data_IF_273230239567
#
_entry.id   IF_273230239567
#
_cell.length_a   1.000
_cell.length_b   1.000
_cell.length_c   1.000
_cell.angle_alpha   90.00
_cell.angle_beta   90.00
_cell.angle_gamma   90.00
#
_symmetry.space_group_name_H-M   'P 1'
#
loop_
_entity.id
_entity.type
_entity.pdbx_description
1 polymer ?
#
# COMPACT_ATOMS: atom_id res chain seq x y z
N UNK A 1 16.82 25.11 -0.47
CA UNK A 1 15.74 23.66 -0.77
C UNK A 1 14.98 23.72 -1.48
N UNK A 2 15.12 22.39 -2.31
CA UNK A 2 15.19 22.21 -3.84
C UNK A 2 13.45 21.82 -3.91
N UNK A 3 13.02 22.60 -5.02
CA UNK A 3 11.61 22.68 -4.71
C UNK A 3 10.88 21.42 -4.89
N UNK A 4 11.24 19.70 -5.17
CA UNK A 4 10.50 18.89 -5.37
C UNK A 4 10.36 18.25 -3.55
N UNK A 5 11.60 18.92 -2.62
CA UNK A 5 11.51 18.59 -1.25
C UNK A 5 10.77 19.61 -0.31
N UNK A 6 10.57 20.98 -0.99
CA UNK A 6 9.46 21.48 -0.71
C UNK A 6 7.83 21.12 -0.84
N UNK A 7 7.88 20.55 -1.72
CA UNK A 7 6.47 19.95 -2.01
C UNK A 7 6.18 18.40 -1.67
N UNK A 8 7.11 17.62 -1.46
CA UNK A 8 7.28 16.47 -0.49
C UNK A 8 7.03 16.08 0.79
N UNK A 9 7.79 17.25 1.62
CA UNK A 9 7.80 17.50 2.50
C UNK A 9 7.53 19.10 2.99
N UNK A 10 6.20 19.39 2.91
CA UNK A 10 6.16 20.92 3.34
C UNK A 10 7.07 21.24 4.71
N UNK A 11 7.17 22.40 4.77
CA UNK A 11 7.38 23.26 6.08
C UNK A 11 6.06 22.91 7.39
N UNK A 12 4.94 23.03 6.95
CA UNK A 12 3.75 23.08 7.29
C UNK A 12 2.94 22.08 6.90
N UNK A 13 1.99 21.61 7.63
CA UNK A 13 0.65 20.56 7.06
C UNK A 13 -0.43 21.60 6.99
N UNK A 14 -0.86 21.64 5.77
CA UNK A 14 -2.06 22.29 5.57
C UNK A 14 -3.04 21.27 4.71
N UNK A 15 -4.18 21.87 5.11
CA UNK A 15 -5.37 21.63 4.01
C UNK A 15 -5.81 22.08 2.66
N UNK A 16 -4.80 22.59 1.88
CA UNK A 16 -4.91 23.40 0.31
C UNK A 16 -3.56 22.54 -0.48
N UNK A 17 -4.18 21.63 -0.77
CA UNK A 17 -4.13 20.68 -2.53
C UNK A 17 -3.83 21.82 -3.64
N UNK A 18 -3.09 22.37 -4.19
CA UNK A 18 -2.99 22.94 -5.41
C UNK A 18 -3.06 22.33 -6.47
N UNK A 19 -3.43 20.62 -6.38
CA UNK A 19 -3.21 19.59 -7.74
C UNK A 19 -4.63 19.61 -8.16
N UNK A 20 -4.90 18.43 -8.82
CA UNK A 20 -5.99 17.89 -9.70
C UNK A 20 -6.49 17.40 -8.29
N UNK A 21 -8.23 17.14 -8.38
CA UNK A 21 -8.80 16.89 -6.89
C UNK A 21 -9.17 15.78 -7.23
N UNK A 22 -9.11 14.94 -8.72
CA UNK A 22 -9.10 12.93 -9.02
C UNK A 22 -8.51 13.05 -8.43
N UNK A 23 -7.17 13.15 -7.96
CA UNK A 23 -5.96 12.73 -7.28
C UNK A 23 -6.72 12.42 -5.75
N UNK A 24 -7.01 13.25 -5.27
CA UNK A 24 -7.84 12.82 -3.65
C UNK A 24 -9.06 12.34 -4.07
N UNK A 25 -9.74 11.65 -4.91
CA UNK A 25 -10.82 10.47 -4.84
C UNK A 25 -10.30 9.33 -4.99
N UNK A 26 -9.31 9.44 -6.09
CA UNK A 26 -8.89 7.93 -6.35
C UNK A 26 -7.89 7.48 -5.17
N UNK A 27 -7.32 8.62 -4.78
CA UNK A 27 -6.82 7.84 -3.29
C UNK A 27 -7.51 7.80 -2.16
N UNK A 28 -8.37 8.20 -2.15
CA UNK A 28 -9.29 8.10 -0.94
C UNK A 28 -9.82 6.30 -0.82
N UNK A 29 -10.31 6.08 -2.68
CA UNK A 29 -10.92 5.17 -2.94
C UNK A 29 -9.66 3.87 -2.44
N UNK A 30 -8.39 4.39 -2.90
CA UNK A 30 -7.58 2.90 -2.93
C UNK A 30 -7.32 2.71 -1.39
N UNK A 31 -7.22 3.96 -0.50
CA UNK A 31 -6.90 4.02 0.69
C UNK A 31 -8.14 3.06 1.92
N UNK A 32 -9.60 3.11 1.04
CA UNK A 32 -10.43 2.47 1.38
C UNK A 32 -10.24 0.81 0.80
N UNK A 33 -9.93 0.26 0.00
CA UNK A 33 -9.23 -0.50 -0.31
C UNK A 33 -8.38 -1.54 0.66
N UNK A 34 -7.28 -0.62 0.76
CA UNK A 34 -6.23 -0.82 1.75
C UNK A 34 -6.73 -1.04 3.19
N UNK A 35 -7.71 0.03 3.75
CA UNK A 35 -8.19 -0.53 5.01
C UNK A 35 -8.89 -1.62 4.86
N UNK A 36 -9.89 -1.99 4.23
CA UNK A 36 -10.57 -2.78 4.20
C UNK A 36 -9.70 -4.55 4.42
N UNK A 37 -8.28 -4.64 3.39
CA UNK A 37 -7.81 -5.47 3.25
C UNK A 37 -6.84 -5.52 4.58
N UNK A 38 -6.61 -4.44 5.13
CA UNK A 38 -5.85 -4.46 6.52
C UNK A 38 -6.85 -5.10 7.53
N UNK A 39 -8.06 -5.21 7.78
CA UNK A 39 -8.96 -5.53 8.87
C UNK A 39 -9.41 -7.45 8.28
N UNK A 40 -9.39 -7.95 7.25
CA UNK A 40 -8.82 -9.29 6.55
C UNK A 40 -7.50 -9.58 7.03
N UNK A 41 -6.06 -9.20 6.68
CA UNK A 41 -5.12 -10.14 7.23
C UNK A 41 -5.33 -10.10 8.47
N UNK A 42 -5.79 -8.86 9.26
CA UNK A 42 -5.88 -8.71 10.85
C UNK A 42 -6.55 -9.78 12.02
N UNK A 43 -8.19 -10.34 10.77
CA UNK A 43 -9.38 -10.92 11.66
C UNK A 43 -9.19 -12.26 11.09
N UNK A 44 -9.41 -12.55 9.91
CA UNK A 44 -8.81 -14.02 9.71
C UNK A 44 -8.08 -14.78 10.09
N UNK A 45 -8.31 -15.84 10.68
CA UNK A 45 -7.16 -17.24 11.04
C UNK A 45 -6.20 -17.33 10.49
N UNK A 46 -5.83 -17.30 9.41
CA UNK A 46 -4.85 -17.40 8.37
C UNK A 46 -4.47 -16.49 7.70
N UNK A 47 -4.43 -15.00 8.30
CA UNK A 47 -4.34 -13.90 8.11
C UNK A 47 -5.27 -13.72 6.68
N UNK A 48 -6.29 -14.34 5.93
CA UNK A 48 -6.41 -14.54 4.58
C UNK A 48 -5.67 -14.70 3.12
N UNK A 49 -4.01 -15.71 3.80
CA UNK A 49 -3.57 -16.25 2.97
C UNK A 49 -4.17 -17.01 2.35
N UNK A 50 -4.84 -18.18 2.90
CA UNK A 50 -5.35 -19.04 2.19
C UNK A 50 -6.35 -19.16 1.56
N UNK A 51 -7.45 -18.89 2.16
CA UNK A 51 -8.97 -18.78 1.92
C UNK A 51 -9.14 -17.36 0.58
N UNK A 52 -8.08 -16.29 0.56
CA UNK A 52 -8.38 -15.44 -0.14
C UNK A 52 -7.31 -15.23 -1.09
N UNK A 53 -6.26 -15.45 -0.91
CA UNK A 53 -4.91 -15.20 -1.63
C UNK A 53 -5.08 -16.55 -1.92
N UNK A 54 -5.12 -17.69 -1.61
CA UNK A 54 -4.94 -19.09 -1.89
C UNK A 54 -3.43 -19.97 -2.04
N UNK A 55 -2.51 -19.22 -1.23
CA UNK A 55 -1.22 -19.71 -0.66
C UNK A 55 -1.66 -21.34 -0.44
N UNK A 56 -0.73 -22.30 -0.67
CA UNK A 56 -0.73 -23.66 -0.23
C UNK A 56 -0.84 -24.03 1.21
N UNK A 57 -1.09 -24.53 2.15
CA UNK A 57 -0.79 -25.13 2.87
C UNK A 57 0.45 -25.99 2.68
N UNK A 58 1.48 -25.43 3.93
CA UNK A 58 3.01 -25.66 4.13
C UNK A 58 3.02 -27.37 5.32
N UNK A 59 3.27 -28.26 4.60
CA UNK A 59 3.11 -29.62 5.85
C UNK A 59 4.74 -29.00 6.68
N UNK A 60 4.49 -29.71 8.21
CA UNK A 60 5.28 -29.63 9.16
C UNK A 60 5.25 -29.48 10.21
N UNK A 61 6.19 -30.16 10.58
CA UNK A 61 6.05 -30.85 12.47
C UNK A 61 7.26 -29.71 13.76
N UNK A 62 6.79 -28.31 14.01
CA UNK A 62 5.65 -27.57 14.22
C UNK A 62 5.01 -26.90 13.09
N UNK A 63 3.47 -26.87 13.00
CA UNK A 63 3.10 -26.52 12.15
C UNK A 63 3.71 -25.23 11.68
N UNK A 64 4.28 -25.18 10.47
CA UNK A 64 4.83 -23.88 10.16
C UNK A 64 4.09 -22.66 9.40
N UNK A 65 2.30 -23.29 9.38
CA UNK A 65 1.97 -22.09 9.04
C UNK A 65 1.71 -21.01 9.83
N UNK A 66 1.73 -21.95 11.53
CA UNK A 66 1.37 -20.40 12.44
C UNK A 66 2.19 -19.48 12.64
N UNK A 67 3.57 -19.20 11.97
CA UNK A 67 4.45 -18.11 11.74
C UNK A 67 4.40 -17.48 10.26
N UNK A 68 3.90 -18.06 9.41
CA UNK A 68 3.19 -17.80 7.87
C UNK A 68 2.16 -16.48 8.67
N UNK A 69 1.09 -16.98 9.49
CA UNK A 69 0.01 -16.28 9.41
C UNK A 69 0.23 -15.34 10.13
N UNK A 70 1.62 -15.38 11.34
CA UNK A 70 1.58 -14.27 12.25
C UNK A 70 2.42 -13.16 11.76
N UNK A 71 2.88 -13.54 10.56
CA UNK A 71 3.59 -12.17 9.69
C UNK A 71 2.84 -11.79 8.72
N UNK A 72 1.52 -12.43 8.58
CA UNK A 72 0.48 -11.50 7.50
C UNK A 72 -0.48 -10.96 8.55
N UNK A 73 -0.70 -11.44 9.44
CA UNK A 73 -1.14 -10.29 10.83
C UNK A 73 -0.24 -8.87 10.91
N UNK A 74 1.17 -9.28 11.09
CA UNK A 74 1.84 -7.94 11.14
C UNK A 74 1.47 -7.20 10.09
N UNK A 75 1.63 -7.82 8.70
CA UNK A 75 1.22 -6.86 7.46
C UNK A 75 -0.29 -5.96 7.49
N UNK A 76 -1.23 -6.94 8.13
CA UNK A 76 -2.29 -6.19 8.40
C UNK A 76 -2.28 -5.03 9.32
N UNK A 77 -1.51 -5.33 10.42
CA UNK A 77 -1.38 -4.36 11.38
C UNK A 77 -0.59 -2.80 10.73
N UNK A 78 0.35 -3.49 9.60
CA UNK A 78 1.36 -2.23 9.58
C UNK A 78 0.15 -0.95 7.95
N UNK A 79 -0.34 -2.09 7.21
CA UNK A 79 -1.20 -1.82 6.40
C UNK A 79 -2.34 -0.80 6.84
N UNK A 80 -2.92 -1.25 8.36
CA UNK A 80 -4.03 -0.61 8.76
C UNK A 80 -3.14 0.76 9.24
N UNK A 81 -2.03 1.19 10.13
CA UNK A 81 -1.57 2.06 10.27
C UNK A 81 -1.08 3.01 9.06
N UNK A 82 -1.01 2.49 7.97
CA UNK A 82 -0.26 3.36 6.60
C UNK A 82 -1.89 3.84 6.68
N UNK A 83 -3.20 2.85 6.27
CA UNK A 83 -4.20 3.34 6.16
C UNK A 83 -4.52 4.42 6.34
N UNK A 84 -4.88 4.52 8.34
CA UNK A 84 -4.87 5.48 8.94
C UNK A 84 -4.46 7.21 8.71
N UNK A 85 -3.08 7.00 8.55
CA UNK A 85 -2.05 8.08 8.14
C UNK A 85 -2.52 8.76 6.94
N UNK A 86 -2.96 7.65 5.81
CA UNK A 86 -3.65 8.08 4.39
C UNK A 86 -4.88 8.69 4.75
N UNK A 87 -5.98 8.49 5.81
CA UNK A 87 -6.76 9.04 5.70
C UNK A 87 -6.89 10.63 6.40
N UNK A 88 -5.96 10.86 7.35
CA UNK A 88 -5.53 12.01 8.04
C UNK A 88 -5.04 12.82 6.98
N UNK A 89 -4.39 12.41 6.08
CA UNK A 89 -3.26 12.94 5.18
C UNK A 89 -4.52 13.76 4.07
N UNK A 90 -5.63 12.71 3.52
CA UNK A 90 -6.84 12.82 2.75
C UNK A 90 -7.35 14.20 3.40
N UNK A 91 -7.76 13.75 4.19
CA UNK A 91 -9.21 14.86 4.94
C UNK A 91 -8.45 16.02 5.96
N UNK A 92 -7.34 15.99 5.82
CA UNK A 92 -6.78 16.94 7.05
C UNK A 92 -5.63 17.85 6.43
N UNK A 93 -4.44 16.82 5.94
CA UNK A 93 -3.40 17.42 5.44
C UNK A 93 -3.24 16.91 3.79
N UNK A 94 -4.09 17.69 2.71
CA UNK A 94 -3.68 17.27 1.93
C UNK A 94 -2.83 17.32 0.97
N UNK A 95 -1.99 18.92 1.44
CA UNK A 95 -0.59 19.21 0.95
C UNK A 95 0.30 17.89 1.37
N UNK A 96 0.14 16.85 1.80
CA UNK A 96 1.15 15.79 1.97
C UNK A 96 0.65 14.75 1.02
N UNK A 97 -0.18 15.07 0.36
CA UNK A 97 -0.87 14.47 -0.95
C UNK A 97 0.38 13.16 -2.07
N UNK A 98 1.91 14.18 -1.73
CA UNK A 98 2.66 13.64 -2.70
C UNK A 98 3.17 12.54 -1.60
N UNK A 99 3.54 13.16 -0.72
CA UNK A 99 4.30 11.96 0.39
C UNK A 99 3.45 10.96 0.31
N UNK A 100 1.95 11.10 0.21
CA UNK A 100 1.05 9.68 0.50
C UNK A 100 1.97 9.02 -0.58
N UNK A 101 1.23 9.32 -2.13
CA UNK A 101 1.98 8.82 -3.17
C UNK A 101 2.79 7.79 -2.95
N UNK A 102 4.02 8.62 -2.56
CA UNK A 102 5.39 7.40 -2.37
C UNK A 102 4.87 6.70 -1.41
N UNK A 103 4.22 6.68 -0.44
CA UNK A 103 3.93 5.36 0.87
C UNK A 103 2.97 4.45 0.38
N UNK A 104 2.31 4.80 -0.67
CA UNK A 104 1.63 3.66 -1.25
C UNK A 104 2.55 2.68 -2.24
N UNK A 105 3.10 3.62 -2.95
CA UNK A 105 4.32 3.57 -4.09
C UNK A 105 4.86 2.39 -3.46
N UNK A 106 5.42 2.82 -2.54
CA UNK A 106 6.43 1.55 -1.99
C UNK A 106 5.97 0.23 -1.24
N UNK A 107 4.68 0.48 -0.61
CA UNK A 107 3.86 -0.24 -0.03
C UNK A 107 3.33 -1.55 -0.73
N UNK A 108 3.22 -1.00 -2.43
CA UNK A 108 2.76 -2.10 -3.14
C UNK A 108 4.48 -2.55 -3.88
N UNK A 109 5.30 -2.24 -3.55
CA UNK A 109 6.16 -2.48 -4.95
C UNK A 109 7.57 -3.05 -3.52
N UNK A 110 7.45 -3.12 -2.24
CA UNK A 110 8.23 -3.88 -1.52
C UNK A 110 8.08 -4.95 -1.74
N UNK A 111 7.20 -5.71 -0.99
CA UNK A 111 7.04 -7.02 -1.51
C UNK A 111 7.68 -7.88 -2.69
N UNK A 112 7.35 -7.35 -3.94
CA UNK A 112 7.81 -7.98 -5.17
C UNK A 112 9.49 -7.71 -5.10
N UNK A 113 9.76 -6.33 -4.69
CA UNK A 113 11.45 -5.90 -4.83
C UNK A 113 11.99 -7.08 -3.96
N UNK A 114 11.30 -7.57 -3.00
CA UNK A 114 12.14 -8.34 -1.87
C UNK A 114 12.55 -9.36 -2.42
N UNK A 115 11.08 -9.63 -2.98
CA UNK A 115 11.10 -11.67 -3.37
C UNK A 115 12.01 -11.69 -4.51
N UNK A 116 11.81 -10.65 -5.63
CA UNK A 116 12.64 -10.87 -6.56
C UNK A 116 13.92 -10.68 -6.58
N UNK A 117 14.32 -9.76 -5.85
CA UNK A 117 15.79 -8.73 -6.00
C UNK A 117 16.55 -9.68 -4.68
N UNK A 118 15.84 -9.53 -3.87
CA UNK A 118 16.59 -9.84 -2.61
C UNK A 118 16.97 -11.28 -1.69
N UNK A 119 15.93 -11.66 -2.31
CA UNK A 119 15.51 -13.63 -1.84
C UNK A 119 15.65 -13.97 -3.22
N UNK A 120 15.97 -13.02 -4.49
CA UNK A 120 15.63 -14.11 -5.32
C UNK A 120 14.59 -15.36 -6.14
N UNK A 121 13.67 -15.14 -5.33
CA UNK A 121 12.71 -16.52 -4.90
C UNK A 121 11.29 -15.97 -5.78
N UNK A 122 11.59 -17.16 -6.52
CA UNK A 122 9.75 -17.24 -7.26
C UNK A 122 8.81 -17.77 -5.72
N UNK A 123 8.30 -16.65 -5.38
CA UNK A 123 6.97 -17.17 -4.35
C UNK A 123 5.72 -17.60 -4.98
N UNK A 124 5.71 -17.24 -6.62
CA UNK A 124 4.47 -17.90 -7.06
C UNK A 124 3.96 -19.00 -6.80
N UNK A 125 4.84 -20.31 -7.16
CA UNK A 125 5.22 -21.84 -6.85
C UNK A 125 4.14 -22.40 -5.20
N UNK A 126 4.00 -21.41 -4.54
CA UNK A 126 3.22 -21.82 -3.45
C UNK A 126 2.14 -21.35 -2.99
N UNK A 127 1.67 -20.86 -4.53
CA UNK A 127 0.01 -19.95 -4.71
C UNK A 127 -0.77 -20.82 -5.98
N UNK A 128 -1.96 -21.23 -5.40
CA UNK A 128 -3.12 -22.29 -6.15
C UNK A 128 -3.88 -21.09 -6.68
N UNK A 129 -4.25 -20.15 -6.84
CA UNK A 129 -4.48 -19.16 -7.61
C UNK A 129 -3.99 -18.11 -7.67
N UNK A 130 -4.02 -16.83 -8.37
CA UNK A 130 -3.78 -15.57 -8.35
C UNK A 130 -4.29 -14.72 -7.10
N UNK A 131 -3.44 -14.59 -6.51
CA UNK A 131 -4.08 -13.27 -5.05
C UNK A 131 -4.49 -12.13 -5.62
N UNK A 132 -6.49 -12.09 -4.94
CA UNK A 132 -6.85 -10.61 -5.59
C UNK A 132 -6.04 -9.28 -5.56
N UNK A 133 -5.16 -8.97 -4.70
CA UNK A 133 -3.95 -8.23 -4.45
C UNK A 133 -3.03 -7.74 -5.07
N UNK A 134 -2.88 -8.87 -5.85
CA UNK A 134 -1.86 -9.04 -6.98
C UNK A 134 -1.90 -7.85 -8.25
N UNK A 135 -3.76 -7.80 -8.04
CA UNK A 135 -3.71 -6.80 -9.53
C UNK A 135 -3.37 -5.35 -9.36
N UNK A 136 -3.76 -4.85 -7.60
CA UNK A 136 -3.40 -3.72 -7.35
C UNK A 136 -2.03 -3.48 -7.19
N UNK A 137 -1.33 -4.33 -6.96
CA UNK A 137 0.34 -4.45 -7.02
C UNK A 137 0.80 -4.29 -8.36
N UNK A 138 0.40 -4.35 -9.49
CA UNK A 138 0.79 -4.53 -11.00
C UNK A 138 0.22 -2.85 -11.35
N UNK A 139 -1.02 -2.85 -11.25
CA UNK A 139 -0.92 -1.36 -12.03
C UNK A 139 -1.11 0.10 -10.81
N UNK A 140 -1.21 0.13 -9.54
CA UNK A 140 -1.37 1.08 -8.44
C UNK A 140 0.45 1.65 -8.40
N UNK A 141 1.03 0.98 -8.82
CA UNK A 141 2.29 1.77 -8.45
C UNK A 141 2.67 2.75 -9.61
N UNK A 142 2.03 2.35 -10.61
CA UNK A 142 2.20 3.58 -11.98
C UNK A 142 1.18 4.38 -11.81
N UNK A 143 -0.08 4.45 -11.54
CA UNK A 143 -0.94 5.40 -10.61
C UNK A 143 -0.21 6.31 -9.87
N UNK A 144 0.22 5.74 -8.94
CA UNK A 144 1.18 6.87 -7.61
C UNK A 144 2.09 7.54 -8.11
N UNK A 145 3.02 6.99 -8.64
CA UNK A 145 4.15 7.41 -9.70
C UNK A 145 3.27 8.80 -10.18
N UNK A 146 2.69 8.33 -11.51
CA UNK A 146 1.63 9.19 -11.74
C UNK A 146 1.19 10.59 -11.09
N UNK A 147 0.13 9.81 -10.05
CA UNK A 147 0.02 11.21 -9.59
C UNK A 147 0.66 12.14 -8.19
N UNK A 148 1.76 11.35 -7.91
CA UNK A 148 3.17 12.23 -7.49
C UNK A 148 3.90 13.13 -8.25
N UNK A 149 4.07 12.90 -9.69
CA UNK A 149 4.59 13.25 -10.85
C UNK A 149 3.59 14.90 -10.85
N UNK A 150 2.23 14.36 -11.06
CA UNK A 150 1.29 15.80 -11.15
C UNK A 150 1.18 16.47 -10.12
N UNK A 151 1.31 15.79 -8.79
CA UNK A 151 1.36 16.76 -7.53
C UNK A 151 1.86 18.09 -7.69
N UNK A 152 3.39 17.89 -8.40
CA UNK A 152 4.22 19.10 -8.76
C UNK A 152 3.66 20.00 -9.86
N UNK A 153 2.66 20.05 -10.36
CA UNK A 153 1.81 21.01 -11.65
C UNK A 153 1.16 21.24 -11.26
N UNK A 154 1.01 22.75 -10.41
CA UNK A 154 0.09 23.79 -9.98
C UNK A 154 -1.15 23.62 -10.95
N UNK A 155 -2.29 23.35 -10.58
CA UNK A 155 -3.35 24.26 -11.15
C UNK A 155 -3.46 25.57 -11.10
N UNK A 156 -3.75 26.61 -12.18
CA UNK A 156 -3.98 27.84 -11.98
C UNK A 156 -5.53 27.84 -11.94
N UNK A 157 -5.50 28.33 -10.97
CA UNK A 157 -7.04 28.57 -10.64
C UNK A 157 -7.47 29.93 -11.62
#
# INVERSE_FOLDING_TARGET
MNNVLKTLLPKKAENRFEGYKIIIYTLLFFNIIFFSRSLIHIFFQDAGLLQIAGLSKIDGTPDPNQIIYFFGHLWGLNQLLISIVGFIIIFRYNNLIPLLCLIYFFQLIGGPFISNFIMESDLSIYYSKTPPGLYLRRFGPIIFIMFFIFSFIKRKQ
#
